data_IF_555665392227
#
_entry.id   IF_555665392227
#
_cell.length_a   1.000
_cell.length_b   1.000
_cell.length_c   1.000
_cell.angle_alpha   90.00
_cell.angle_beta   90.00
_cell.angle_gamma   90.00
#
_symmetry.space_group_name_H-M   'P 1'
#
loop_
_entity.id
_entity.type
_entity.pdbx_description
1 polymer ?
#
# COMPACT_ATOMS: atom_id res chain seq x y z
N UNK A 1 20.29 7.54 28.72
CA UNK A 1 19.19 9.05 27.87
C UNK A 1 20.72 9.80 28.05
N UNK A 2 20.41 10.52 26.91
CA UNK A 2 21.25 11.78 27.28
C UNK A 2 20.32 13.26 28.04
N UNK A 3 21.06 14.40 28.52
CA UNK A 3 20.79 14.99 29.06
C UNK A 3 20.55 16.34 28.37
N UNK A 4 19.22 16.46 28.44
CA UNK A 4 19.19 18.47 27.32
C UNK A 4 19.83 19.32 27.79
N UNK A 5 21.01 20.18 26.93
CA UNK A 5 21.68 20.94 27.51
C UNK A 5 21.16 22.46 27.97
N UNK A 6 19.59 22.92 27.01
CA UNK A 6 19.19 23.53 27.33
C UNK A 6 17.64 23.29 27.52
N UNK A 7 17.29 24.44 28.40
CA UNK A 7 15.16 24.65 27.99
C UNK A 7 14.74 24.18 26.22
N UNK A 8 13.66 23.53 26.04
CA UNK A 8 13.33 22.99 24.62
C UNK A 8 12.23 23.02 24.81
N UNK A 9 10.93 23.84 23.71
CA UNK A 9 9.92 23.73 23.99
C UNK A 9 9.83 23.49 21.96
N UNK A 10 8.96 22.11 21.60
CA UNK A 10 8.40 22.15 20.64
C UNK A 10 6.38 22.58 20.36
N UNK A 11 6.23 23.33 19.71
CA UNK A 11 4.53 22.96 20.00
C UNK A 11 4.10 22.26 18.21
N UNK A 12 3.14 21.45 18.50
CA UNK A 12 2.64 20.65 17.93
C UNK A 12 1.20 21.19 17.56
N UNK A 13 0.97 20.90 16.46
CA UNK A 13 -0.46 21.10 16.35
C UNK A 13 -1.65 19.72 16.12
N UNK A 14 -2.20 19.51 16.21
CA UNK A 14 -3.14 17.99 15.78
C UNK A 14 -3.91 18.43 14.51
N UNK A 15 -3.83 17.30 13.59
CA UNK A 15 -4.45 17.28 12.40
C UNK A 15 -6.09 17.19 13.01
N UNK A 16 -6.67 17.42 11.50
CA UNK A 16 -8.03 16.37 11.72
C UNK A 16 -8.42 14.81 11.93
N UNK A 17 -9.13 14.49 12.55
CA UNK A 17 -9.03 13.26 12.74
C UNK A 17 -9.34 12.29 11.40
N UNK A 18 -8.38 11.17 11.01
CA UNK A 18 -8.54 10.39 9.52
C UNK A 18 -9.72 9.44 10.34
N UNK A 19 -10.32 9.34 9.05
CA UNK A 19 -11.87 8.54 9.02
C UNK A 19 -11.66 7.73 7.80
N UNK A 20 -10.99 7.46 7.28
CA UNK A 20 -11.18 6.84 5.93
C UNK A 20 -10.22 5.73 6.04
N UNK A 21 -9.87 4.55 5.56
CA UNK A 21 -9.03 2.98 5.06
C UNK A 21 -8.57 3.45 4.10
N UNK A 22 -6.91 3.01 4.02
CA UNK A 22 -6.45 2.77 2.19
C UNK A 22 -7.35 1.75 2.01
N UNK A 23 -8.04 2.40 0.15
CA UNK A 23 -8.58 1.47 -0.59
C UNK A 23 -8.13 1.12 -1.98
N UNK A 24 -7.42 -0.01 -2.00
CA UNK A 24 -6.82 -0.54 -3.24
C UNK A 24 -7.92 0.15 -4.64
N UNK A 25 -9.03 -0.08 -4.37
CA UNK A 25 -9.81 0.35 -5.80
C UNK A 25 -9.54 1.59 -6.43
N UNK A 26 -9.57 2.67 -5.33
CA UNK A 26 -8.93 4.08 -5.55
C UNK A 26 -7.40 3.98 -6.09
N UNK A 27 -7.02 3.65 -5.90
CA UNK A 27 -5.65 3.45 -6.47
C UNK A 27 -5.09 3.72 -7.62
N UNK A 28 -4.17 4.20 -7.97
CA UNK A 28 -4.16 4.73 -9.90
C UNK A 28 -2.62 4.03 -10.31
N UNK A 29 -3.05 2.76 -11.17
CA UNK A 29 -1.92 1.80 -11.62
C UNK A 29 -1.38 2.45 -13.07
N UNK A 30 -0.27 2.66 -13.71
CA UNK A 30 0.30 3.01 -14.52
C UNK A 30 0.61 1.31 -15.05
N UNK A 31 -0.11 0.84 -16.10
CA UNK A 31 0.02 -0.85 -16.29
C UNK A 31 1.32 -0.62 -17.48
N UNK A 32 2.29 -1.69 -17.50
CA UNK A 32 3.06 -1.83 -18.71
C UNK A 32 2.73 -2.28 -19.67
N UNK A 33 3.05 -2.16 -20.75
CA UNK A 33 2.97 -2.98 -22.01
C UNK A 33 3.50 -4.37 -22.07
N UNK A 34 2.85 -5.07 -22.75
CA UNK A 34 3.24 -6.47 -23.09
C UNK A 34 4.68 -6.39 -23.59
N UNK A 35 5.42 -7.75 -23.22
CA UNK A 35 6.85 -7.80 -23.76
C UNK A 35 8.02 -6.51 -23.29
N UNK A 36 7.17 -5.74 -22.75
CA UNK A 36 8.38 -4.80 -22.02
C UNK A 36 8.97 -5.20 -21.08
N UNK A 37 10.04 -4.50 -20.21
CA UNK A 37 10.83 -4.57 -18.62
C UNK A 37 10.06 -3.11 -18.21
N UNK A 38 9.07 -2.20 -18.74
CA UNK A 38 8.56 -1.34 -18.18
C UNK A 38 7.90 -1.43 -16.83
N UNK A 39 8.23 -0.25 -15.93
CA UNK A 39 7.66 -0.20 -14.83
C UNK A 39 6.23 -0.22 -14.71
N UNK A 40 5.58 -1.05 -13.52
CA UNK A 40 4.53 -0.54 -13.26
C UNK A 40 4.85 0.56 -12.09
N UNK A 41 3.55 1.26 -12.07
CA UNK A 41 3.58 2.52 -10.67
C UNK A 41 2.78 1.98 -10.32
N UNK A 42 2.04 2.55 -8.96
CA UNK A 42 1.11 2.66 -8.33
C UNK A 42 0.62 3.77 -7.53
N UNK A 43 0.19 4.95 -7.54
CA UNK A 43 -0.27 5.62 -6.88
C UNK A 43 -1.10 5.78 -5.86
N UNK A 44 -1.24 5.85 -4.50
CA UNK A 44 -1.75 5.55 -3.51
C UNK A 44 -2.69 7.51 -2.94
N UNK A 45 -3.82 7.16 -2.44
CA UNK A 45 -4.69 8.40 -2.22
C UNK A 45 -4.45 9.15 -0.95
N UNK A 46 -3.09 8.13 -0.23
CA UNK A 46 -2.67 9.00 1.10
C UNK A 46 -1.15 8.14 0.91
N UNK A 47 -0.50 8.52 2.39
CA UNK A 47 1.03 8.51 2.35
C UNK A 47 0.44 7.08 3.32
N UNK A 48 1.30 5.95 2.58
CA UNK A 48 0.88 4.53 3.23
C UNK A 48 2.16 4.38 4.69
N UNK A 49 2.34 3.54 5.30
CA UNK A 49 3.28 3.13 6.61
C UNK A 49 4.48 2.76 5.39
N UNK A 50 5.66 3.01 5.27
CA UNK A 50 6.80 2.89 4.77
C UNK A 50 7.44 1.41 4.94
N UNK A 51 7.54 0.76 5.74
CA UNK A 51 8.19 -0.40 6.15
C UNK A 51 6.86 -2.00 6.10
N UNK A 52 6.09 -1.24 6.01
CA UNK A 52 4.97 -2.20 5.03
C UNK A 52 5.08 -2.29 3.77
N UNK A 53 4.68 -1.04 3.28
CA UNK A 53 4.72 -1.11 1.88
C UNK A 53 6.02 -2.34 0.90
N UNK A 54 6.74 -2.54 1.40
CA UNK A 54 8.00 -2.85 0.95
C UNK A 54 7.68 -4.94 0.87
N UNK A 55 6.95 -4.90 1.57
CA UNK A 55 6.17 -6.57 1.86
C UNK A 55 4.65 -6.63 1.77
N UNK A 56 4.04 -5.53 1.93
CA UNK A 56 2.31 -5.85 1.81
C UNK A 56 2.06 -5.81 0.11
N UNK A 57 2.85 -5.43 -0.52
CA UNK A 57 2.05 -5.41 -1.75
C UNK A 57 2.70 -6.45 -2.94
N UNK A 58 2.24 -7.54 -3.78
CA UNK A 58 2.74 -8.28 -4.66
C UNK A 58 1.72 -8.16 -6.12
N UNK A 59 2.58 -8.84 -7.26
CA UNK A 59 2.00 -8.44 -8.35
C UNK A 59 1.94 -10.47 -8.70
N UNK A 60 0.83 -10.77 -8.81
CA UNK A 60 0.36 -11.78 -9.23
C UNK A 60 -0.11 -12.38 -10.41
N UNK A 61 0.38 -13.29 -11.67
CA UNK A 61 -0.73 -13.55 -12.94
C UNK A 61 -1.65 -14.38 -11.99
N UNK A 62 -2.86 -14.53 -13.34
CA UNK A 62 -3.88 -15.24 -13.03
C UNK A 62 -3.69 -16.41 -12.70
N UNK A 63 -2.41 -17.23 -12.55
CA UNK A 63 -2.17 -18.57 -11.94
C UNK A 63 -1.82 -18.72 -11.12
N UNK A 64 -1.74 -17.06 -9.85
CA UNK A 64 -1.13 -17.36 -8.91
C UNK A 64 0.43 -17.56 -8.86
N UNK A 65 0.58 -17.04 -9.76
CA UNK A 65 2.35 -16.95 -10.21
C UNK A 65 3.00 -15.34 -9.53
N UNK A 66 3.68 -15.29 -8.45
CA UNK A 66 4.10 -13.93 -8.47
C UNK A 66 5.35 -13.32 -9.14
N UNK A 67 4.85 -12.45 -9.92
CA UNK A 67 6.06 -11.42 -10.73
C UNK A 67 7.17 -11.21 -9.87
N UNK A 68 8.36 -12.05 -10.16
CA UNK A 68 9.62 -11.33 -9.24
C UNK A 68 10.37 -10.38 -10.25
N UNK A 69 10.53 -9.16 -9.09
CA UNK A 69 11.19 -7.82 -9.06
C UNK A 69 11.18 -7.09 -8.08
N UNK A 70 11.55 -5.87 -8.30
CA UNK A 70 11.91 -5.44 -7.17
C UNK A 70 11.00 -3.82 -7.20
N UNK A 71 10.47 -3.93 -5.40
CA UNK A 71 10.10 -2.33 -5.09
C UNK A 71 10.67 -1.22 -4.83
N UNK A 72 9.89 0.08 -5.00
CA UNK A 72 10.89 1.06 -4.56
C UNK A 72 9.63 2.19 -4.27
N UNK A 73 9.24 2.62 -2.90
CA UNK A 73 8.36 3.51 -2.48
C UNK A 73 9.53 4.82 -2.74
N UNK A 74 8.47 5.86 -2.97
CA UNK A 74 8.64 6.85 -3.25
C UNK A 74 7.06 8.17 -2.97
N UNK A 75 7.62 9.52 -3.93
CA UNK A 75 6.92 10.40 -3.18
C UNK A 75 5.95 10.41 -2.15
N UNK A 76 7.19 10.53 -1.12
CA UNK A 76 6.71 10.97 0.43
C UNK A 76 5.80 9.53 1.06
N UNK A 77 6.02 8.20 0.51
CA UNK A 77 5.18 6.91 0.81
C UNK A 77 3.68 7.07 0.19
N UNK A 78 3.38 8.14 -1.23
CA UNK A 78 2.62 7.86 -1.85
C UNK A 78 2.03 7.38 -3.34
N UNK A 79 3.53 6.52 -3.11
CA UNK A 79 3.50 5.57 -4.75
C UNK A 79 4.69 4.53 -4.55
N UNK A 80 4.37 3.68 -5.56
CA UNK A 80 5.25 2.71 -5.42
C UNK A 80 5.54 2.03 -6.76
N UNK A 81 6.59 1.76 -7.16
CA UNK A 81 7.22 1.59 -8.32
C UNK A 81 7.95 0.11 -8.25
N UNK A 82 7.13 -0.90 -9.18
CA UNK A 82 8.01 -2.19 -9.12
C UNK A 82 8.20 -2.30 -10.58
N UNK A 83 9.53 -2.59 -10.81
CA UNK A 83 10.65 -2.70 -12.04
C UNK A 83 10.55 -4.35 -12.07
N UNK A 84 9.76 -5.31 -13.03
CA UNK A 84 9.82 -6.87 -12.97
C UNK A 84 11.53 -7.28 -13.38
N UNK A 85 11.77 -7.93 -13.08
CA UNK A 85 12.99 -9.17 -13.16
C UNK A 85 13.15 -9.36 -14.74
N UNK A 86 11.96 -10.02 -15.11
CA UNK A 86 11.28 -10.61 -16.72
C UNK A 86 10.56 -9.43 -17.41
N UNK A 87 10.38 -9.77 -18.90
CA UNK A 87 9.62 -9.11 -19.84
C UNK A 87 7.89 -9.39 -19.27
N UNK A 88 7.34 -8.31 -19.65
CA UNK A 88 5.75 -8.64 -18.87
C UNK A 88 5.36 -9.43 -20.24
N UNK A 89 4.54 -10.75 -19.57
CA UNK A 89 3.87 -11.48 -20.84
C UNK A 89 2.43 -10.49 -20.80
N UNK A 90 1.47 -10.54 -21.91
CA UNK A 90 0.51 -10.34 -22.30
C UNK A 90 -0.99 -11.31 -21.21
N UNK A 91 -1.63 -10.34 -20.54
CA UNK A 91 -3.03 -11.45 -19.52
C UNK A 91 -3.29 -10.68 -18.46
N UNK A 92 -3.91 -11.57 -17.71
CA UNK A 92 -4.61 -11.32 -16.52
C UNK A 92 -3.56 -11.09 -15.82
N UNK A 93 -3.19 -10.17 -14.22
CA UNK A 93 -2.55 -10.73 -13.18
C UNK A 93 -3.50 -9.50 -12.26
N UNK A 94 -3.21 -9.80 -10.97
CA UNK A 94 -3.62 -9.16 -9.70
C UNK A 94 -2.62 -8.65 -9.09
N UNK A 95 -3.14 -7.46 -8.55
CA UNK A 95 -2.42 -7.02 -7.59
C UNK A 95 -2.98 -7.78 -6.17
N UNK A 96 -1.88 -7.91 -5.14
CA UNK A 96 -2.30 -8.93 -3.78
C UNK A 96 -1.91 -7.70 -2.93
N UNK A 97 -2.79 -7.62 -1.67
CA UNK A 97 -2.16 -6.52 -0.65
C UNK A 97 -2.83 -6.79 0.24
N UNK A 98 -1.44 -7.39 1.17
CA UNK A 98 -1.92 -7.50 2.49
C UNK A 98 -2.84 -7.01 3.63
N UNK A 99 -3.79 -7.56 4.47
CA UNK A 99 -4.53 -6.56 4.58
C UNK A 99 -3.87 -5.59 6.07
N UNK A 100 -2.99 -6.13 6.75
CA UNK A 100 -1.78 -5.64 7.80
C UNK A 100 -1.08 -4.26 7.16
N UNK A 101 -1.21 -3.91 5.91
CA UNK A 101 -1.09 -2.27 5.10
C UNK A 101 -2.15 -1.52 5.38
N UNK A 102 -0.87 -0.66 5.74
CA UNK A 102 -2.13 0.79 7.16
C UNK A 102 -1.26 2.18 6.62
N UNK A 103 -2.47 2.93 6.60
CA UNK A 103 -1.65 4.32 6.88
C UNK A 103 -1.17 4.86 7.75
N UNK A 104 -0.51 6.66 7.86
CA UNK A 104 0.15 6.60 8.89
C UNK A 104 -0.78 7.18 10.47
N UNK A 105 -2.05 7.13 10.06
CA UNK A 105 -3.15 6.75 11.16
C UNK A 105 -3.24 5.47 11.94
N UNK A 106 -2.64 4.74 11.46
CA UNK A 106 -2.66 3.35 11.91
C UNK A 106 -4.18 2.49 11.18
N UNK A 107 -4.94 2.86 10.26
CA UNK A 107 -6.23 2.37 9.43
C UNK A 107 -5.90 1.30 8.46
N UNK A 108 -6.01 0.21 8.31
CA UNK A 108 -6.16 -0.79 7.43
C UNK A 108 -7.31 -1.35 6.36
N UNK A 109 -6.46 -1.93 5.63
CA UNK A 109 -7.51 -2.13 4.57
C UNK A 109 -8.81 -2.79 4.67
N UNK A 110 -9.05 -3.41 6.35
CA UNK A 110 -10.13 -4.03 6.97
C UNK A 110 -10.61 -3.33 8.01
N UNK A 111 -9.86 -1.79 8.34
CA UNK A 111 -10.37 -1.14 9.49
C UNK A 111 -9.60 0.10 9.54
N UNK A 112 -10.47 1.25 10.27
CA UNK A 112 -9.96 2.38 11.06
C UNK A 112 -9.50 2.01 12.13
N UNK A 113 -8.11 2.87 12.44
CA UNK A 113 -7.51 2.43 14.13
C UNK A 113 -8.74 3.05 14.87
N UNK A 114 -9.54 4.17 15.02
CA UNK A 114 -9.88 4.56 16.32
C UNK A 114 -11.37 4.33 15.86
N UNK A 115 -11.59 3.11 15.98
CA UNK A 115 -12.65 2.39 16.04
C UNK A 115 -13.62 2.29 16.98
N UNK A 116 -14.74 2.11 17.65
CA UNK A 116 -15.95 1.87 18.65
C UNK A 116 -15.77 0.72 18.85
N UNK A 117 -14.95 -0.37 19.69
CA UNK A 117 -15.06 -1.84 19.95
C UNK A 117 -16.45 -2.24 20.56
N UNK A 118 -17.47 -1.23 21.10
CA UNK A 118 -18.32 -2.04 22.07
C UNK A 118 -19.83 -1.93 20.43
N UNK A 119 -19.29 -1.03 19.48
CA UNK A 119 -20.29 -1.08 18.16
C UNK A 119 -20.09 -1.91 17.35
N UNK A 120 -18.70 -1.97 16.83
CA UNK A 120 -18.26 -2.16 15.90
C UNK A 120 -18.31 -3.89 15.58
N UNK A 121 -19.01 -4.73 15.06
CA UNK A 121 -18.68 -5.69 14.92
C UNK A 121 -17.56 -6.44 14.04
N UNK A 122 -16.48 -6.97 14.26
CA UNK A 122 -15.35 -7.54 13.59
C UNK A 122 -15.58 -7.72 12.41
N UNK A 123 -15.48 -7.04 11.36
CA UNK A 123 -15.15 -6.65 9.65
C UNK A 123 -14.81 -8.51 9.74
N UNK A 124 -14.97 -9.60 8.42
CA UNK A 124 -14.83 -9.95 8.01
C UNK A 124 -13.20 -9.95 7.94
N UNK A 125 -11.86 -10.89 8.71
CA UNK A 125 -11.06 -10.60 8.49
C UNK A 125 -10.07 -10.98 7.40
N UNK A 126 -10.34 -10.70 6.56
CA UNK A 126 -9.87 -10.86 4.69
C UNK A 126 -7.96 -10.59 5.05
N UNK A 127 -7.36 -11.51 4.91
CA UNK A 127 -5.55 -11.57 4.76
C UNK A 127 -5.20 -11.08 3.76
N UNK A 128 -5.71 -10.75 2.63
CA UNK A 128 -5.20 -10.24 1.40
C UNK A 128 -6.76 -9.52 0.42
N UNK A 129 -6.21 -8.30 0.19
CA UNK A 129 -7.03 -7.71 -0.79
C UNK A 129 -6.50 -7.61 -2.03
N UNK A 130 -7.13 -7.97 -3.19
CA UNK A 130 -7.08 -8.36 -4.71
C UNK A 130 -7.71 -7.77 -5.72
N UNK A 131 -6.88 -6.84 -6.44
CA UNK A 131 -7.26 -5.96 -7.60
C UNK A 131 -6.99 -6.82 -9.24
N UNK A 132 -7.56 -7.26 -9.91
CA UNK A 132 -7.64 -7.16 -11.31
C UNK A 132 -6.90 -5.93 -11.88
N UNK A 133 -6.42 -6.50 -12.84
CA UNK A 133 -5.77 -5.89 -14.04
C UNK A 133 -5.42 -6.43 -15.29
N UNK A 134 -4.94 -5.97 -16.35
CA UNK A 134 -4.60 -6.38 -17.83
C UNK A 134 -3.71 -6.02 -18.15
N UNK A 135 -2.35 -6.71 -18.38
CA UNK A 135 -1.56 -6.25 -19.53
C UNK A 135 -1.91 -6.87 -20.73
N UNK A 136 -1.82 -5.39 -22.10
CA UNK A 136 -1.55 -5.57 -23.48
C UNK A 136 -0.33 -5.73 -23.89
#
# INVERSE_FOLDING_TARGET
GAKLTRSYTKRFVAAAKDIESPDPLYWKMNIPGSGSRQAMTISFNEALDHSLLYNSISIAHHDGQVVKGKVFVTNKERSLIFYPEYHWSAGNYYLEIDSRLEDLAGNNLNRLFDRDLLKDKPAGKKEFHTRQFLIK
#
